data_IF_791403090767
#
_entry.id   IF_791403090767
#
_cell.length_a   1.000
_cell.length_b   1.000
_cell.length_c   1.000
_cell.angle_alpha   90.00
_cell.angle_beta   90.00
_cell.angle_gamma   90.00
#
_symmetry.space_group_name_H-M   'P 1'
#
loop_
_entity.id
_entity.type
_entity.pdbx_description
1 polymer ?
#
# COMPACT_ATOMS: atom_id res chain seq x y z
N UNK A 1 14.43 -10.22 -6.02
CA UNK A 1 13.59 -9.16 -5.30
C UNK A 1 13.91 -10.16 -3.99
N UNK A 2 14.77 -9.41 -3.21
CA UNK A 2 13.94 -9.53 -1.64
C UNK A 2 12.93 -8.86 -1.01
N UNK A 3 12.26 -9.96 -0.56
CA UNK A 3 10.95 -8.97 0.48
C UNK A 3 11.51 -8.67 1.63
N UNK A 4 11.96 -7.47 1.78
CA UNK A 4 12.12 -7.09 2.95
C UNK A 4 10.86 -7.03 3.88
N UNK A 5 11.23 -7.72 4.90
CA UNK A 5 9.82 -7.62 6.33
C UNK A 5 9.88 -6.72 6.76
N UNK A 6 8.42 -6.23 6.79
CA UNK A 6 7.80 -5.19 7.77
C UNK A 6 8.40 -4.88 8.81
N UNK A 7 9.34 -4.02 9.36
CA UNK A 7 9.62 -4.18 10.84
C UNK A 7 8.14 -3.78 11.77
N UNK A 8 8.30 -4.50 13.04
CA UNK A 8 7.53 -4.72 14.27
C UNK A 8 7.35 -3.31 14.34
N UNK A 9 5.64 -2.73 15.01
CA UNK A 9 5.56 -1.70 15.52
C UNK A 9 6.43 -1.09 16.53
N UNK A 10 6.97 -1.63 17.22
CA UNK A 10 7.83 -1.58 18.58
C UNK A 10 9.02 -1.30 18.27
N UNK A 11 9.92 -1.62 17.23
CA UNK A 11 10.63 -1.09 16.75
C UNK A 11 10.56 0.27 16.35
N UNK A 12 9.43 0.38 15.52
CA UNK A 12 9.12 1.60 14.78
C UNK A 12 8.93 2.43 15.71
N UNK A 13 7.76 2.58 17.07
CA UNK A 13 7.77 3.24 18.32
C UNK A 13 8.98 3.72 18.84
N UNK A 14 10.07 2.81 19.30
CA UNK A 14 11.17 2.90 19.54
C UNK A 14 12.36 3.82 19.06
N UNK A 15 11.91 3.75 18.15
CA UNK A 15 12.62 4.93 16.59
C UNK A 15 12.13 6.79 16.79
N UNK A 16 10.99 7.01 16.78
CA UNK A 16 10.23 8.10 16.86
C UNK A 16 9.48 8.65 18.15
N UNK A 17 9.91 7.60 18.79
CA UNK A 17 9.54 8.04 21.12
C UNK A 17 8.16 8.12 21.11
N UNK A 18 7.22 8.04 20.39
CA UNK A 18 5.67 7.82 20.41
C UNK A 18 5.10 6.80 20.31
N UNK A 19 4.38 6.03 20.36
CA UNK A 19 3.32 5.06 20.17
C UNK A 19 2.66 5.50 19.30
N UNK A 20 2.72 5.41 18.17
CA UNK A 20 1.78 5.91 16.94
C UNK A 20 0.25 5.84 16.69
N UNK A 21 -0.59 6.01 16.54
CA UNK A 21 -2.07 6.08 16.70
C UNK A 21 -2.57 4.86 16.48
N UNK A 22 -3.20 4.07 16.90
CA UNK A 22 -3.67 2.09 16.71
C UNK A 22 -4.25 2.79 15.51
N UNK A 23 -4.34 2.75 14.24
CA UNK A 23 -5.08 2.86 13.16
C UNK A 23 -5.81 1.45 12.95
N UNK A 24 -7.10 1.54 12.76
CA UNK A 24 -8.20 0.80 12.90
C UNK A 24 -8.14 -0.19 11.46
N UNK A 25 -8.02 -1.45 11.54
CA UNK A 25 -7.82 -2.48 10.23
C UNK A 25 -8.42 -1.94 9.13
N UNK A 26 -9.71 -0.98 9.34
CA UNK A 26 -10.47 -0.52 8.32
C UNK A 26 -9.74 0.35 7.36
N UNK A 27 -8.70 1.09 8.70
CA UNK A 27 -7.99 2.39 7.65
C UNK A 27 -7.09 1.49 7.03
N UNK A 28 -6.71 0.76 7.19
CA UNK A 28 -5.61 0.16 6.32
C UNK A 28 -5.69 -0.42 5.23
N UNK A 29 -5.36 0.00 4.04
CA UNK A 29 -5.81 -0.34 2.90
C UNK A 29 -5.71 -1.55 2.40
N UNK A 30 -6.58 -2.25 2.25
CA UNK A 30 -6.47 -4.21 1.34
C UNK A 30 -5.32 -4.41 0.32
N UNK A 31 -4.79 -5.81 0.73
CA UNK A 31 -4.11 -6.30 0.10
C UNK A 31 -3.50 -5.24 -1.22
N UNK A 32 -2.29 -5.10 -1.41
CA UNK A 32 -1.70 -4.37 -2.06
C UNK A 32 -1.70 -5.34 -3.90
N UNK A 33 -2.04 -5.85 -3.55
CA UNK A 33 -1.52 -7.06 -5.17
C UNK A 33 -3.08 -7.06 -5.92
N UNK A 34 -3.79 -7.10 -4.82
CA UNK A 34 -5.28 -6.77 -5.68
C UNK A 34 -5.65 -5.09 -6.02
N UNK A 35 -4.94 -4.48 -5.28
CA UNK A 35 -4.97 -3.03 -5.76
C UNK A 35 -4.39 -2.68 -7.51
N UNK A 36 -3.55 -3.37 -7.27
CA UNK A 36 -2.48 -3.45 -8.38
C UNK A 36 -3.06 -3.83 -9.84
N UNK A 37 -3.94 -5.02 -9.34
CA UNK A 37 -4.89 -5.89 -10.74
C UNK A 37 -5.92 -4.94 -10.88
N UNK A 38 -6.44 -4.38 -10.05
CA UNK A 38 -7.65 -3.22 -10.23
C UNK A 38 -6.71 -1.57 -10.75
N UNK A 39 -5.75 -1.59 -10.73
CA UNK A 39 -5.48 -0.14 -11.19
C UNK A 39 -5.29 -0.36 -12.78
N UNK A 40 -4.50 -1.41 -12.84
CA UNK A 40 -3.86 -1.71 -14.12
C UNK A 40 -5.21 -1.76 -15.29
N UNK A 41 -6.23 -2.46 -14.88
CA UNK A 41 -7.42 -2.71 -15.45
C UNK A 41 -7.64 -1.29 -15.78
N UNK A 42 -8.32 -0.30 -14.60
CA UNK A 42 -8.65 0.75 -14.90
C UNK A 42 -8.27 1.71 -15.97
N UNK A 43 -6.52 1.89 -15.46
CA UNK A 43 -5.43 2.44 -16.54
C UNK A 43 -5.70 2.09 -18.52
N UNK A 44 -5.76 0.72 -18.32
CA UNK A 44 -6.47 0.07 -19.60
C UNK A 44 -7.79 0.86 -20.13
N UNK A 45 -8.45 0.96 -19.72
CA UNK A 45 -10.20 0.93 -20.23
C UNK A 45 -10.14 3.15 -20.13
N UNK A 46 -9.11 3.42 -19.95
CA UNK A 46 -8.99 5.18 -20.03
C UNK A 46 -7.93 5.92 -20.98
N UNK A 47 -7.20 4.60 -21.10
CA UNK A 47 -6.31 5.17 -22.21
C UNK A 47 -6.95 6.02 -23.47
N UNK A 48 -6.47 7.32 -23.56
CA UNK A 48 -7.07 8.27 -24.87
C UNK A 48 -6.54 7.73 -26.52
N UNK A 49 -7.62 8.04 -27.19
CA UNK A 49 -7.65 7.47 -28.49
C UNK A 49 -6.65 7.62 -29.43
N UNK A 50 -5.93 8.62 -29.33
CA UNK A 50 -5.05 8.72 -30.21
C UNK A 50 -3.11 8.36 -30.13
N UNK A 51 -2.98 7.31 -28.83
CA UNK A 51 -1.85 6.67 -28.46
C UNK A 51 -1.83 5.38 -29.64
N UNK A 52 -1.45 5.50 -30.96
CA UNK A 52 -1.13 4.41 -31.69
C UNK A 52 0.46 4.13 -31.72
#
# INVERSE_FOLDING_TARGET
MTRHSKPSRSAVNKIFGEELPKTSVDEREDDPSARETEHETWLRDNIPPHHK
#
